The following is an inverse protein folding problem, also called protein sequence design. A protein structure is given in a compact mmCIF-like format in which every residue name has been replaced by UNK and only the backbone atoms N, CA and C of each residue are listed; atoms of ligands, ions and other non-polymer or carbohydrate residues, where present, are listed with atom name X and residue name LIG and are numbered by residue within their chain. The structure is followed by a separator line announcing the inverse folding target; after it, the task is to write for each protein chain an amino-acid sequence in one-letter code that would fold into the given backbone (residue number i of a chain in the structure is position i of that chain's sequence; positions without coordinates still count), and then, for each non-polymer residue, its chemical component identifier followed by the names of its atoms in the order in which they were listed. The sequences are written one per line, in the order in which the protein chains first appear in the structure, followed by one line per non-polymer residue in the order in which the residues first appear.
data_IF_924135856896
#
_entry.id   IF_924135856896
#
_cell.length_a   1.000
_cell.length_b   1.000
_cell.length_c   1.000
_cell.angle_alpha   90.00
_cell.angle_beta   90.00
_cell.angle_gamma   90.00
#
_symmetry.space_group_name_H-M   'P 1'
#
loop_
_entity.id
_entity.type
_entity.pdbx_description
1 polymer ?
#
# COMPACT_ATOMS: atom_id res chain seq x y z
N UNK A 1 29.87 -7.96 28.70
CA UNK A 1 28.55 -8.10 28.30
C UNK A 1 28.35 -9.59 27.32
N UNK A 2 27.43 -10.37 27.53
CA UNK A 2 27.87 -11.47 26.25
C UNK A 2 26.43 -10.83 25.63
N UNK A 3 26.41 -10.99 24.55
CA UNK A 3 24.97 -10.05 23.65
C UNK A 3 23.99 -11.97 23.66
N UNK A 4 23.05 -11.48 24.01
CA UNK A 4 21.83 -12.44 24.20
C UNK A 4 21.72 -12.78 22.40
N UNK A 5 21.66 -14.48 21.61
CA UNK A 5 21.40 -14.73 20.67
C UNK A 5 20.02 -14.31 20.15
N UNK A 6 19.70 -14.06 18.90
CA UNK A 6 18.58 -13.48 18.47
C UNK A 6 17.42 -14.33 18.72
N UNK A 7 16.51 -13.94 18.91
CA UNK A 7 15.23 -14.61 19.70
C UNK A 7 14.14 -15.08 18.17
N UNK A 8 14.12 -16.22 18.11
CA UNK A 8 13.38 -16.89 16.66
C UNK A 8 12.15 -16.30 16.48
N UNK A 9 11.38 -15.79 17.49
CA UNK A 9 10.56 -14.70 17.17
C UNK A 9 10.37 -13.12 16.95
N UNK A 10 11.53 -13.17 16.53
CA UNK A 10 11.69 -11.56 15.55
C UNK A 10 11.53 -11.82 13.97
N UNK A 11 11.39 -12.50 13.43
CA UNK A 11 11.07 -13.15 11.82
C UNK A 11 10.09 -12.24 11.52
N UNK A 12 10.02 -11.15 10.83
CA UNK A 12 8.69 -10.52 9.95
C UNK A 12 7.71 -11.63 9.51
N UNK A 13 6.66 -11.05 9.72
CA UNK A 13 5.36 -12.05 9.29
C UNK A 13 5.75 -11.51 7.51
N UNK A 14 5.23 -12.57 6.51
CA UNK A 14 4.66 -12.26 5.30
C UNK A 14 4.24 -10.96 5.14
N UNK A 15 2.76 -10.67 6.00
CA UNK A 15 2.67 -9.13 5.59
C UNK A 15 3.62 -8.25 6.53
N UNK A 16 4.26 -8.58 7.19
CA UNK A 16 5.08 -7.30 8.10
C UNK A 16 6.51 -7.08 6.56
N UNK A 17 6.91 -7.83 5.91
CA UNK A 17 7.55 -7.97 5.09
C UNK A 17 6.88 -7.32 4.35
N UNK A 18 6.01 -8.14 3.29
CA UNK A 18 5.10 -6.85 2.12
C UNK A 18 4.39 -5.53 2.61
N UNK A 19 4.76 -4.97 4.02
CA UNK A 19 4.48 -3.95 4.34
C UNK A 19 5.43 -3.42 4.19
N UNK A 20 6.52 -3.89 4.86
CA UNK A 20 7.69 -3.04 4.83
C UNK A 20 8.11 -2.64 3.32
N UNK A 21 8.27 -3.97 2.30
CA UNK A 21 7.92 -3.70 0.76
C UNK A 21 7.64 -2.05 0.21
N UNK A 22 6.56 -1.90 0.39
CA UNK A 22 5.44 -1.12 0.27
C UNK A 22 5.94 0.29 0.95
N UNK A 23 6.12 0.35 2.14
CA UNK A 23 6.85 1.76 2.66
C UNK A 23 8.16 1.86 2.41
N UNK A 24 9.15 0.74 1.85
CA UNK A 24 9.98 0.96 1.32
C UNK A 24 9.98 2.57 0.02
N UNK A 25 9.03 1.44 -1.03
CA UNK A 25 8.81 2.19 -2.41
C UNK A 25 7.55 3.60 -2.05
N UNK A 26 7.02 3.82 -0.81
CA UNK A 26 6.33 4.75 -0.77
C UNK A 26 7.05 6.28 -0.09
N UNK A 27 8.60 5.92 0.32
CA UNK A 27 8.90 7.06 1.50
C UNK A 27 9.53 7.74 0.67
N UNK A 28 9.73 7.89 -0.79
CA UNK A 28 10.28 8.98 -0.96
C UNK A 28 8.98 9.90 -1.42
N UNK A 29 7.55 9.45 -1.34
CA UNK A 29 6.36 10.62 -1.24
C UNK A 29 6.02 11.46 0.02
N UNK A 30 6.37 10.26 1.00
CA UNK A 30 6.02 10.76 2.19
C UNK A 30 6.20 9.53 3.30
N UNK A 31 7.14 9.98 4.81
CA UNK A 31 6.98 9.18 5.06
C UNK A 31 6.19 8.15 5.72
N UNK A 32 5.85 7.10 6.06
CA UNK A 32 4.98 5.90 6.95
C UNK A 32 3.73 6.42 6.07
N UNK A 33 4.02 6.69 4.32
CA UNK A 33 2.60 6.80 4.02
C UNK A 33 1.48 5.28 3.56
N UNK A 34 2.10 4.64 3.94
CA UNK A 34 1.49 3.50 3.63
C UNK A 34 1.66 2.53 5.30
N UNK A 35 0.17 2.34 5.89
CA UNK A 35 0.23 1.86 7.32
C UNK A 35 0.11 0.60 7.43
N UNK A 36 -0.51 -0.12 6.29
CA UNK A 36 -0.89 -1.83 6.21
C UNK A 36 -1.27 -2.04 5.21
N UNK A 37 -0.39 -3.04 5.16
CA UNK A 37 -0.84 -4.42 4.01
C UNK A 37 -1.29 -5.30 4.35
N UNK A 38 -2.51 -5.72 3.65
CA UNK A 38 -3.47 -6.94 4.59
C UNK A 38 -4.30 -7.81 2.99
N UNK A 39 -3.26 -9.34 2.66
CA UNK A 39 -3.48 -9.94 1.60
C UNK A 39 -4.63 -10.59 2.13
N UNK A 40 -6.05 -10.96 1.08
CA UNK A 40 -6.71 -12.11 1.60
C UNK A 40 -6.75 -12.92 0.28
N UNK A 41 -6.17 -14.07 0.56
CA UNK A 41 -5.89 -15.27 0.14
C UNK A 41 -7.09 -15.88 -0.61
N UNK A 42 -8.28 -15.90 0.29
CA UNK A 42 -9.20 -16.36 -0.15
C UNK A 42 -10.13 -15.76 -1.53
N UNK A 43 -9.92 -14.30 -1.27
CA UNK A 43 -10.25 -13.36 -2.26
C UNK A 43 -9.47 -12.95 -3.28
N UNK A 44 -7.97 -13.43 -3.21
CA UNK A 44 -6.87 -13.08 -3.87
C UNK A 44 -6.94 -11.56 -3.79
N UNK A 45 -7.14 -11.08 -3.30
CA UNK A 45 -6.92 -9.38 -3.05
C UNK A 45 -5.96 -9.23 -2.21
N UNK A 46 -5.28 -7.35 -2.32
CA UNK A 46 -4.38 -6.66 -1.41
C UNK A 46 -5.59 -5.82 -1.39
N UNK A 47 -4.80 -4.95 0.31
CA UNK A 47 -5.41 -4.15 0.85
C UNK A 47 -4.53 -2.97 1.14
N UNK A 48 -4.10 -2.12 0.56
CA UNK A 48 -3.36 -0.89 1.07
C UNK A 48 -3.90 0.42 2.15
N UNK A 49 -3.69 0.32 3.33
CA UNK A 49 -4.03 1.40 4.16
C UNK A 49 -3.30 2.47 3.91
N UNK A 50 -3.45 3.57 3.35
CA UNK A 50 -2.54 4.91 3.31
C UNK A 50 -3.28 5.74 4.57
N UNK A 51 -1.92 6.41 4.65
CA UNK A 51 -2.05 7.71 5.47
C UNK A 51 -2.63 9.26 5.51
N UNK A 52 -2.67 10.05 6.62
CA UNK A 52 -3.54 11.24 5.27
C UNK A 52 -2.64 12.06 4.59
N UNK A 53 -0.93 11.94 4.24
CA UNK A 53 0.02 12.71 3.85
C UNK A 53 -0.85 11.88 2.08
N UNK A 54 -1.68 11.15 1.66
CA UNK A 54 -1.75 10.96 0.08
C UNK A 54 -2.61 12.00 -0.24
N UNK A 55 -3.28 13.13 0.82
CA UNK A 55 -4.13 13.90 0.31
C UNK A 55 -3.51 15.35 0.17
N UNK A 56 -1.98 14.80 1.05
CA UNK A 56 -0.76 16.41 0.62
C UNK A 56 -0.07 16.21 -0.68
N UNK A 57 -0.55 14.65 -1.52
CA UNK A 57 0.67 14.49 -2.89
C UNK A 57 -0.02 15.58 -3.71
N UNK A 58 0.77 16.19 -4.66
CA UNK A 58 0.17 16.71 -5.78
C UNK A 58 -0.40 15.34 -6.69
N UNK A 59 -1.44 15.88 -7.76
CA UNK A 59 -2.18 14.89 -8.46
C UNK A 59 -1.14 13.57 -9.16
N UNK A 60 -0.31 14.29 -9.49
CA UNK A 60 0.54 13.52 -10.71
C UNK A 60 1.46 12.59 -9.68
N UNK A 61 2.16 13.07 -8.51
CA UNK A 61 2.36 12.28 -7.57
C UNK A 61 1.67 10.72 -6.92
N UNK A 62 0.27 11.39 -6.47
CA UNK A 62 -0.69 10.58 -6.51
C UNK A 62 -0.65 9.60 -7.68
N UNK A 63 -1.31 9.62 -9.14
CA UNK A 63 -0.48 8.51 -10.14
C UNK A 63 0.20 7.86 -10.35
N UNK A 64 1.71 8.53 -10.04
CA UNK A 64 2.85 7.78 -10.41
C UNK A 64 2.92 6.79 -9.15
N UNK A 65 2.47 7.25 -8.35
CA UNK A 65 2.88 6.34 -6.42
C UNK A 65 1.65 5.53 -7.15
N UNK A 66 0.55 5.37 -7.56
CA UNK A 66 -0.47 4.31 -7.31
C UNK A 66 0.01 3.04 -8.62
N UNK A 67 0.50 3.60 -9.63
CA UNK A 67 0.77 3.02 -10.46
C UNK A 67 2.43 2.04 -10.03
N UNK A 68 3.24 2.37 -9.50
CA UNK A 68 4.20 1.68 -9.11
C UNK A 68 4.04 1.30 -7.90
N UNK A 69 2.94 0.93 -6.84
CA UNK A 69 2.46 0.37 -6.43
C UNK A 69 1.67 -0.96 -7.19
N UNK A 70 0.55 -0.55 -8.32
CA UNK A 70 0.58 -1.83 -9.03
C UNK A 70 1.55 -2.29 -9.52
N UNK A 71 2.21 -2.12 -10.47
CA UNK A 71 3.84 -2.59 -10.90
C UNK A 71 4.34 -4.01 -10.05
N UNK A 72 4.38 -3.22 -8.41
CA UNK A 72 5.03 -3.83 -7.48
C UNK A 72 3.87 -5.17 -6.84
N UNK A 73 3.01 -4.94 -7.20
CA UNK A 73 1.79 -5.93 -6.76
C UNK A 73 1.71 -7.18 -8.21
N UNK A 74 2.09 -6.90 -9.29
CA UNK A 74 2.30 -7.88 -9.99
C UNK A 74 2.68 -9.22 -9.87
N UNK A 75 3.69 -9.38 -9.15
CA UNK A 75 4.46 -10.57 -8.84
C UNK A 75 3.32 -11.39 -7.95
N UNK A 76 2.84 -10.98 -7.12
CA UNK A 76 2.07 -11.30 -5.96
C UNK A 76 0.53 -11.80 -6.54
N UNK A 77 0.28 -12.03 -8.12
CA UNK A 77 -0.87 -12.29 -8.38
C UNK A 77 -2.16 -12.01 -8.40
N UNK A 78 -2.61 -10.86 -7.18
CA UNK A 78 -3.59 -10.92 -6.86
C UNK A 78 -4.37 -10.33 -7.63
N UNK A 79 -5.76 -10.36 -7.59
CA UNK A 79 -6.90 -9.94 -8.94
C UNK A 79 -7.21 -8.64 -8.71
N UNK A 80 -6.96 -8.25 -7.25
CA UNK A 80 -8.06 -7.22 -6.71
C UNK A 80 -7.01 -6.15 -6.05
N UNK A 81 -6.21 -4.58 -6.13
CA UNK A 81 -5.55 -4.04 -5.06
C UNK A 81 -6.68 -2.89 -5.20
N UNK A 82 -6.62 -2.91 -3.85
CA UNK A 82 -7.33 -1.42 -3.26
C UNK A 82 -6.31 -0.49 -2.33
N UNK A 83 -6.44 0.84 -2.24
CA UNK A 83 -6.22 1.72 -1.49
C UNK A 83 -7.09 2.39 -0.85
N UNK A 84 -7.04 2.54 0.07
CA UNK A 84 -7.84 3.01 0.93
C UNK A 84 -7.62 4.01 1.92
N UNK A 85 -7.81 5.25 2.56
CA UNK A 85 -7.39 5.50 3.82
C UNK A 85 -7.63 5.10 5.10
N UNK A 86 -7.26 5.58 6.36
CA UNK A 86 -7.94 5.45 7.49
C UNK A 86 -9.61 4.73 7.60
N UNK A 87 -10.14 5.87 7.45
CA UNK A 87 -11.70 6.16 7.37
C UNK A 87 -12.37 4.58 6.40
N UNK A 88 -11.33 3.82 6.08
CA UNK A 88 -11.62 3.00 4.81
C UNK A 88 -12.47 3.41 3.45
N UNK A 89 -12.33 4.86 2.71
CA UNK A 89 -12.34 5.47 1.66
C UNK A 89 -11.89 4.73 0.42
N UNK A 90 -12.07 4.35 -0.60
CA UNK A 90 -11.47 3.84 -1.66
C UNK A 90 -10.93 5.10 -2.54
N UNK A 91 -9.81 5.09 -2.41
CA UNK A 91 -8.43 6.01 -2.54
C UNK A 91 -8.11 5.73 -4.22
N UNK A 92 -7.99 4.45 -4.28
CA UNK A 92 -7.91 4.15 -5.90
C UNK A 92 -7.73 2.64 -6.07
N UNK A 93 -7.88 2.05 -7.18
CA UNK A 93 -7.85 0.96 -7.40
C UNK A 93 -7.26 0.10 -8.63
N UNK A 94 -6.98 -1.45 -8.68
CA UNK A 94 -6.43 -1.63 -10.45
C UNK A 94 -8.05 -1.57 -11.21
N UNK A 95 -7.30 -1.83 -12.59
CA UNK A 95 -8.21 -1.81 -13.63
C UNK A 95 -8.95 -3.09 -13.39
N UNK A 96 -10.33 -2.96 -14.15
CA UNK A 96 -10.66 -4.22 -14.49
C UNK A 96 -10.47 -4.79 -16.05
N UNK A 97 -9.92 -3.92 -16.71
CA UNK A 97 -9.06 -3.95 -18.37
C UNK A 97 -8.32 -2.56 -18.20
N UNK A 98 -6.65 -2.90 -18.84
CA UNK A 98 -6.04 -2.03 -18.38
C UNK A 98 -4.68 -2.22 -17.77
N UNK A 99 -3.71 -1.25 -17.95
CA UNK A 99 -2.60 -1.53 -16.92
C UNK A 99 -2.25 -0.51 -16.17
N UNK A 100 -3.58 0.88 -15.96
CA UNK A 100 -3.44 2.01 -14.91
C UNK A 100 -4.12 2.06 -13.84
N UNK A 101 -3.80 2.48 -12.56
CA UNK A 101 -4.50 2.33 -11.64
C UNK A 101 -5.74 3.57 -11.56
N UNK A 102 -6.50 3.40 -11.44
CA UNK A 102 -7.99 4.10 -11.26
C UNK A 102 -7.54 4.61 -9.93
N UNK A 103 -7.65 6.62 -10.01
CA UNK A 103 -7.43 6.94 -8.40
C UNK A 103 -9.04 7.65 -8.57
N UNK A 104 -9.62 7.20 -7.40
CA UNK A 104 -11.20 8.05 -6.95
C UNK A 104 -10.95 8.80 -6.41
N UNK A 105 -10.32 9.14 -4.90
CA UNK A 105 -10.14 9.98 -4.14
C UNK A 105 -8.51 10.86 -4.26
N UNK A 106 -8.70 12.10 -4.46
CA UNK A 106 -7.49 12.36 -4.51
C UNK A 106 -7.06 13.73 -3.91
N UNK A 107 -8.31 14.21 -3.14
CA UNK A 107 -8.43 15.29 -1.93
C UNK A 107 -9.52 14.76 -1.02
N UNK A 108 -9.52 15.18 0.38
CA UNK A 108 -10.31 14.85 1.28
C UNK A 108 -11.27 15.76 1.33
N UNK A 109 -12.50 15.31 0.95
CA UNK A 109 -13.74 15.92 0.25
C UNK A 109 -14.81 16.50 1.86
N UNK A 110 -13.81 15.99 3.32
CA UNK A 110 -14.18 16.45 4.39
C UNK A 110 -15.58 17.18 4.36
N UNK A 111 -16.85 16.48 4.71
CA UNK A 111 -17.74 17.75 5.76
C UNK A 111 -17.45 17.76 6.67
#
# INVERSE_FOLDING_TARGET
SIAAPPNPLNKPTAEQQLLTSFQSLSNSYAPNLIQTAQQDKLANSLRLTLGDEWYGLASDQQDKLASELLTKTQPLKVRSLQLLDKQGNLLARNPIVGNEMIVLLRQWAGE
#
